data_IF_307213339640
#
_entry.id   IF_307213339640
#
_cell.length_a   1.000
_cell.length_b   1.000
_cell.length_c   1.000
_cell.angle_alpha   90.00
_cell.angle_beta   90.00
_cell.angle_gamma   90.00
#
_symmetry.space_group_name_H-M   'P 1'
#
loop_
_entity.id
_entity.type
_entity.pdbx_description
1 polymer ?
#
# COMPACT_ATOMS: atom_id res chain seq x y z
N UNK A 1 29.58 -7.32 84.77
CA UNK A 1 30.16 -6.06 83.83
C UNK A 1 30.47 -6.61 82.34
N UNK A 2 29.82 -6.96 81.22
CA UNK A 2 30.42 -7.89 80.25
C UNK A 2 28.90 -7.37 79.26
N UNK A 3 27.82 -7.32 78.99
CA UNK A 3 26.50 -7.08 78.54
C UNK A 3 26.06 -5.65 78.02
N UNK A 4 27.26 -4.36 78.41
CA UNK A 4 26.82 -3.42 77.82
C UNK A 4 27.89 -3.16 76.31
N UNK A 5 28.41 -3.46 75.86
CA UNK A 5 29.49 -3.57 74.64
C UNK A 5 28.34 -4.14 73.24
N UNK A 6 27.75 -5.21 73.46
CA UNK A 6 27.42 -5.38 72.23
C UNK A 6 26.00 -5.07 72.08
N UNK A 7 25.15 -4.08 72.41
CA UNK A 7 24.50 -2.97 72.10
C UNK A 7 24.96 -2.20 70.95
N UNK A 8 26.22 -1.58 71.45
CA UNK A 8 26.48 -0.62 70.59
C UNK A 8 27.10 -1.09 69.18
N UNK A 9 27.30 -2.24 68.87
CA UNK A 9 27.65 -2.87 67.59
C UNK A 9 26.53 -2.89 66.72
N UNK A 10 25.41 -3.18 66.98
CA UNK A 10 24.40 -3.33 66.36
C UNK A 10 23.52 -2.02 65.81
N UNK A 11 23.72 -1.09 66.42
CA UNK A 11 23.42 0.61 65.72
C UNK A 11 24.44 0.68 64.41
N UNK A 12 26.01 0.27 64.37
CA UNK A 12 26.58 0.85 63.31
C UNK A 12 26.44 -0.39 62.12
N UNK A 13 25.32 -1.04 62.01
CA UNK A 13 25.39 -2.05 61.07
C UNK A 13 24.24 -1.80 59.98
N UNK A 14 23.40 -0.31 60.76
CA UNK A 14 22.20 0.32 59.64
C UNK A 14 22.66 0.80 58.69
N UNK A 15 23.90 1.28 58.64
CA UNK A 15 24.63 2.23 57.60
C UNK A 15 24.86 1.81 56.18
N UNK A 16 24.32 0.70 55.70
CA UNK A 16 24.48 0.31 54.15
C UNK A 16 23.61 -0.28 53.48
N UNK A 17 22.16 0.71 53.81
CA UNK A 17 20.97 0.37 52.68
C UNK A 17 21.43 1.69 51.60
N UNK A 18 22.52 1.43 50.98
CA UNK A 18 22.48 2.42 49.50
C UNK A 18 21.41 2.19 49.26
N UNK A 19 20.57 2.90 49.17
CA UNK A 19 19.33 3.01 48.21
C UNK A 19 19.33 2.53 47.06
N UNK A 20 18.55 1.55 46.50
CA UNK A 20 18.34 1.67 45.02
C UNK A 20 17.20 2.23 45.05
N UNK A 21 18.15 3.48 44.69
CA UNK A 21 17.15 4.80 43.73
C UNK A 21 16.41 3.67 42.37
N UNK A 22 15.01 3.44 43.05
CA UNK A 22 14.03 3.06 42.09
C UNK A 22 14.14 4.40 41.39
N UNK A 23 14.60 3.81 40.05
CA UNK A 23 14.72 5.30 39.13
C UNK A 23 13.31 5.17 38.26
N UNK A 24 12.07 6.03 39.16
CA UNK A 24 10.72 6.24 38.77
C UNK A 24 10.61 6.64 37.43
N UNK A 25 11.55 6.39 36.29
CA UNK A 25 11.35 6.41 35.26
C UNK A 25 10.18 5.92 34.81
N UNK A 26 9.28 6.24 34.12
CA UNK A 26 8.30 4.98 34.07
C UNK A 26 9.09 4.47 32.58
N UNK A 27 8.43 3.25 32.33
CA UNK A 27 9.37 2.03 31.58
C UNK A 27 9.13 2.89 30.20
N UNK A 28 9.91 3.43 29.94
CA UNK A 28 9.68 3.91 28.28
C UNK A 28 8.84 3.16 27.71
N UNK A 29 7.59 3.93 27.30
CA UNK A 29 6.46 3.05 26.62
C UNK A 29 7.85 2.34 25.42
N UNK A 30 7.58 0.77 24.97
CA UNK A 30 8.08 0.45 24.06
C UNK A 30 7.29 1.35 22.85
N UNK A 31 7.29 2.11 22.27
CA UNK A 31 6.93 2.64 20.88
C UNK A 31 7.54 1.48 19.82
N UNK A 32 6.85 0.48 20.11
CA UNK A 32 6.77 -0.71 18.82
C UNK A 32 7.56 0.30 17.31
N UNK A 33 8.78 0.30 16.80
CA UNK A 33 9.03 0.86 16.07
C UNK A 33 7.89 0.85 14.79
N UNK A 34 7.46 1.95 14.74
CA UNK A 34 6.97 2.32 13.26
C UNK A 34 7.41 2.06 12.07
N UNK A 35 7.00 0.71 11.59
CA UNK A 35 7.44 0.51 10.43
C UNK A 35 7.72 -1.65 10.41
N UNK A 36 6.86 -2.88 11.46
CA UNK A 36 6.31 -3.36 10.78
C UNK A 36 5.11 -3.89 10.52
N UNK A 37 5.12 -3.58 8.95
CA UNK A 37 3.57 -3.62 8.41
C UNK A 37 2.30 -4.70 8.94
N UNK A 38 1.53 -4.20 9.86
CA UNK A 38 0.36 -5.04 10.19
C UNK A 38 -0.49 -5.82 9.38
N UNK A 39 -0.19 -5.60 8.23
CA UNK A 39 -1.11 -6.29 6.73
C UNK A 39 -0.21 -5.71 5.78
N UNK A 40 -0.05 -7.05 4.38
CA UNK A 40 -0.15 -6.40 3.38
C UNK A 40 -1.28 -7.32 1.99
N UNK A 41 -1.34 -6.75 1.06
CA UNK A 41 -1.89 -7.82 0.06
C UNK A 41 -2.66 -6.95 -1.04
N UNK A 42 -3.76 -7.72 -1.94
CA UNK A 42 -3.83 -6.13 -2.95
C UNK A 42 -5.45 -5.36 -2.74
N UNK A 43 -5.44 -4.22 -3.06
CA UNK A 43 -7.11 -3.55 -2.77
C UNK A 43 -7.54 -4.25 -4.19
N UNK A 44 -8.53 -4.68 -3.68
CA UNK A 44 -9.52 -4.98 -4.22
C UNK A 44 -11.00 -4.35 -4.56
N UNK A 45 -11.19 -3.54 -3.26
CA UNK A 45 -12.52 -1.91 -3.62
C UNK A 45 -11.88 -1.59 -2.11
N UNK A 46 -12.25 0.10 -2.75
CA UNK A 46 -12.50 1.10 -2.30
C UNK A 46 -13.74 1.87 -2.10
N UNK A 47 -13.47 1.91 -0.96
CA UNK A 47 -15.31 3.13 -0.23
C UNK A 47 -15.14 4.04 1.05
N UNK A 48 -15.97 4.38 1.41
CA UNK A 48 -16.15 5.74 2.40
C UNK A 48 -15.66 5.19 3.55
N UNK A 49 -15.36 3.65 3.52
CA UNK A 49 -14.69 2.80 4.94
C UNK A 49 -13.28 2.47 5.16
N UNK A 50 -13.13 2.65 3.74
CA UNK A 50 -11.36 2.31 3.75
C UNK A 50 -11.19 1.62 2.55
N UNK A 51 -10.26 0.72 2.57
CA UNK A 51 -9.68 -0.18 1.50
C UNK A 51 -9.87 -1.34 1.92
N UNK A 52 -10.73 -2.02 0.93
CA UNK A 52 -10.87 -3.68 1.11
C UNK A 52 -9.48 -4.36 0.54
N UNK A 53 -8.40 -5.34 1.13
CA UNK A 53 -7.34 -5.50 0.74
C UNK A 53 -7.12 -7.42 1.04
N UNK A 54 -7.38 -7.56 -0.16
CA UNK A 54 -6.89 -9.23 -0.54
C UNK A 54 -5.99 -9.59 -0.23
N UNK A 55 -5.92 -10.63 1.26
CA UNK A 55 -4.53 -11.31 1.37
C UNK A 55 -4.44 -12.85 1.28
N UNK A 56 -3.87 -13.62 1.86
CA UNK A 56 -3.63 -14.93 1.10
C UNK A 56 -5.32 -15.77 1.41
N UNK A 57 -6.08 -15.43 2.84
CA UNK A 57 -7.07 -16.26 2.64
C UNK A 57 -8.18 -15.57 2.74
N UNK A 58 -8.34 -14.03 2.97
CA UNK A 58 -9.48 -13.36 3.05
C UNK A 58 -9.46 -12.00 2.77
N UNK A 59 -10.73 -11.44 2.50
CA UNK A 59 -10.78 -10.09 2.31
C UNK A 59 -10.70 -9.01 3.65
N UNK A 60 -9.98 -8.09 4.01
CA UNK A 60 -10.38 -7.44 5.06
C UNK A 60 -10.43 -5.88 4.84
N UNK A 61 -11.83 -5.22 5.50
CA UNK A 61 -11.65 -3.85 5.31
C UNK A 61 -10.68 -3.21 6.52
N UNK A 62 -9.96 -2.34 5.99
CA UNK A 62 -9.28 -1.39 6.65
C UNK A 62 -9.80 0.09 6.51
N UNK A 63 -9.38 0.62 8.27
CA UNK A 63 -9.83 2.10 7.68
C UNK A 63 -8.70 3.27 7.04
N UNK A 64 -9.07 3.56 5.90
CA UNK A 64 -7.92 4.40 5.45
C UNK A 64 -8.55 5.34 5.26
N UNK A 65 -7.42 6.28 5.38
CA UNK A 65 -8.17 8.15 4.65
C UNK A 65 -7.82 7.97 3.39
N UNK A 66 -8.87 8.33 2.84
CA UNK A 66 -8.83 7.81 1.05
C UNK A 66 -8.98 9.17 -0.06
N UNK A 67 -8.81 10.24 0.99
CA UNK A 67 -8.45 11.55 -0.14
C UNK A 67 -7.02 11.55 0.12
N UNK A 68 -6.49 11.54 1.47
CA UNK A 68 -4.87 11.54 1.58
C UNK A 68 -4.48 10.64 1.07
N UNK A 69 -4.72 9.42 0.87
CA UNK A 69 -4.13 7.97 -0.27
C UNK A 69 -4.81 8.08 -1.43
N UNK A 70 -4.98 9.05 -2.32
CA UNK A 70 -6.47 9.30 -3.51
C UNK A 70 -5.50 8.70 -4.87
N UNK A 71 -4.32 8.84 -4.41
CA UNK A 71 -3.12 8.37 -5.54
C UNK A 71 -2.81 6.47 -5.53
N UNK A 72 -3.54 5.70 -4.77
CA UNK A 72 -3.90 4.80 -4.92
C UNK A 72 -5.14 3.43 -5.34
N UNK A 73 -5.14 2.59 -6.27
CA UNK A 73 -6.07 2.37 -7.14
C UNK A 73 -6.39 0.64 -6.43
N UNK A 74 -7.97 0.55 -6.88
CA UNK A 74 -8.03 -1.30 -7.18
C UNK A 74 -6.64 -1.59 -7.97
N UNK A 75 -6.29 -2.55 -7.62
CA UNK A 75 -5.39 -4.17 -8.33
C UNK A 75 -4.50 -3.50 -7.80
N UNK A 76 -4.48 -2.63 -7.16
CA UNK A 76 -2.61 -2.42 -6.44
C UNK A 76 -1.99 -3.60 -5.15
N UNK A 77 -1.00 -3.93 -4.86
CA UNK A 77 -0.33 -4.51 -4.02
C UNK A 77 0.40 -2.90 -3.21
N UNK A 78 -0.63 -3.42 -1.74
CA UNK A 78 0.43 -2.39 -0.47
C UNK A 78 0.45 -2.79 0.41
N UNK A 79 1.17 -2.31 1.74
CA UNK A 79 1.24 -2.24 2.73
C UNK A 79 0.72 -1.31 3.71
N UNK A 80 0.06 -1.99 5.00
CA UNK A 80 -0.68 -1.26 6.01
C UNK A 80 0.26 -1.47 7.08
N UNK A 81 0.00 -0.14 7.82
CA UNK A 81 0.53 0.24 8.85
C UNK A 81 0.07 1.04 9.80
N UNK A 82 -0.40 0.00 10.86
CA UNK A 82 -1.60 0.70 11.85
C UNK A 82 -0.92 2.10 12.58
N UNK A 83 -1.93 2.89 12.46
CA UNK A 83 -1.54 4.05 13.46
C UNK A 83 -1.89 3.97 14.81
N UNK A 84 -3.00 3.52 14.80
CA UNK A 84 -3.41 3.77 16.40
C UNK A 84 -4.58 2.46 16.79
N UNK A 85 -4.39 1.12 15.97
CA UNK A 85 -5.55 0.31 16.20
C UNK A 85 -6.64 0.36 15.67
N UNK A 86 -7.05 1.44 14.65
CA UNK A 86 -8.19 1.44 14.13
C UNK A 86 -7.78 2.12 12.80
N UNK A 87 -6.54 3.06 12.38
CA UNK A 87 -6.53 3.97 11.37
C UNK A 87 -5.26 3.07 10.94
N UNK A 88 -4.69 3.16 9.07
CA UNK A 88 -4.12 3.00 8.38
C UNK A 88 -3.58 3.60 7.43
N UNK A 89 -1.98 3.47 7.76
CA UNK A 89 -1.30 4.25 6.44
C UNK A 89 -1.06 3.28 5.15
N UNK A 90 -1.32 3.59 4.23
CA UNK A 90 -1.02 3.02 3.28
C UNK A 90 0.37 3.42 2.20
N UNK A 91 1.44 2.44 2.10
CA UNK A 91 2.38 1.98 1.19
C UNK A 91 2.51 1.11 0.44
N UNK A 92 3.23 1.83 -0.82
CA UNK A 92 2.94 0.23 -1.65
C UNK A 92 4.09 -0.43 -1.32
N UNK A 93 3.59 -2.03 -1.85
CA UNK A 93 4.27 -2.55 -1.63
C UNK A 93 5.24 -3.05 -2.69
N UNK A 94 6.61 -2.36 -2.76
CA UNK A 94 7.89 -2.47 -3.17
C UNK A 94 8.35 -3.66 -3.50
N UNK A 95 7.95 -4.84 -3.27
CA UNK A 95 8.62 -6.69 -3.27
C UNK A 95 7.75 -7.11 -3.87
N UNK A 96 6.23 -6.49 -4.35
CA UNK A 96 5.54 -7.83 -5.66
C UNK A 96 6.27 -7.37 -6.64
N UNK A 97 6.57 -8.41 -7.33
CA UNK A 97 6.81 -8.70 -9.05
C UNK A 97 6.06 -8.66 -9.92
N UNK A 98 5.44 -6.97 -9.96
CA UNK A 98 4.79 -6.93 -11.43
C UNK A 98 5.10 -7.74 -12.26
N UNK A 99 6.49 -7.86 -13.21
CA UNK A 99 7.16 -8.03 -14.34
C UNK A 99 6.44 -9.77 -14.18
N UNK A 100 6.81 -10.23 -12.95
CA UNK A 100 5.90 -12.13 -12.94
C UNK A 100 5.17 -11.94 -13.33
N UNK A 101 3.75 -11.39 -13.27
CA UNK A 101 2.37 -11.21 -13.20
C UNK A 101 2.20 -11.42 -14.98
N UNK A 102 3.16 -10.77 -15.60
CA UNK A 102 3.08 -10.49 -17.25
C UNK A 102 3.74 -12.03 -17.82
N UNK A 103 4.42 -12.79 -17.07
CA UNK A 103 5.19 -13.77 -18.08
C UNK A 103 4.38 -14.92 -17.84
N UNK A 104 3.60 -14.67 -16.42
CA UNK A 104 2.83 -16.23 -15.98
C UNK A 104 1.85 -16.23 -17.09
N UNK A 105 0.62 -15.53 -18.27
CA UNK A 105 -0.47 -15.08 -18.87
C UNK A 105 0.06 -15.08 -20.24
N UNK A 106 -0.83 -15.79 -21.13
CA UNK A 106 -0.86 -15.70 -22.59
C UNK A 106 -1.82 -14.40 -23.34
N UNK A 107 -1.50 -13.50 -22.34
CA UNK A 107 -2.48 -12.23 -22.54
C UNK A 107 -2.33 -11.43 -24.06
N UNK A 108 -1.32 -11.48 -24.53
CA UNK A 108 -0.85 -10.92 -25.63
C UNK A 108 -1.14 -11.01 -27.04
N UNK A 109 -2.26 -11.14 -27.11
CA UNK A 109 -2.72 -10.61 -28.95
C UNK A 109 -2.88 -9.29 -29.33
N UNK A 110 -1.69 -9.45 -30.08
CA UNK A 110 -1.39 -8.16 -30.95
C UNK A 110 -2.01 -7.34 -31.91
N UNK A 111 -3.52 -8.48 -32.42
CA UNK A 111 -4.71 -7.41 -32.70
C UNK A 111 -5.43 -6.99 -32.10
N UNK A 112 -4.97 -7.03 -30.77
CA UNK A 112 -5.91 -6.03 -29.35
C UNK A 112 -4.97 -4.88 -29.24
N UNK A 113 -3.80 -4.99 -29.29
CA UNK A 113 -2.89 -4.07 -29.11
C UNK A 113 -3.30 -1.97 -29.17
N UNK A 114 -3.45 -1.70 -28.13
CA UNK A 114 -3.05 -0.04 -28.57
C UNK A 114 -1.58 0.42 -28.10
N UNK A 115 -1.32 1.55 -28.68
CA UNK A 115 0.28 2.11 -28.74
C UNK A 115 -0.14 3.70 -28.00
N UNK A 116 -0.20 4.04 -26.85
CA UNK A 116 -0.62 4.97 -26.72
C UNK A 116 0.16 5.97 -25.63
N UNK A 117 0.33 7.02 -26.00
CA UNK A 117 0.75 8.26 -24.82
C UNK A 117 -0.32 8.41 -23.34
N UNK A 118 0.56 8.89 -22.43
CA UNK A 118 -0.79 8.98 -20.97
C UNK A 118 -0.49 10.68 -21.27
N UNK A 119 -1.66 11.01 -21.12
CA UNK A 119 -1.87 12.12 -21.06
C UNK A 119 -2.78 12.61 -19.55
N UNK A 120 -3.56 11.57 -19.32
CA UNK A 120 -4.30 12.12 -17.79
C UNK A 120 -4.46 10.69 -16.89
N UNK A 121 -4.17 10.35 -15.72
CA UNK A 121 -4.50 9.65 -14.80
C UNK A 121 -5.71 10.07 -13.85
N UNK A 122 -6.54 9.41 -13.50
CA UNK A 122 -7.87 9.41 -12.43
C UNK A 122 -7.95 8.46 -11.84
N UNK A 123 -8.76 8.48 -10.87
CA UNK A 123 -9.70 7.41 -9.90
C UNK A 123 -11.25 7.31 -10.27
N UNK A 124 -11.71 6.60 -10.52
CA UNK A 124 -12.82 6.89 -10.75
C UNK A 124 -13.90 6.36 -9.53
N UNK A 125 -14.68 6.44 -8.94
CA UNK A 125 -16.03 6.43 -8.15
C UNK A 125 -16.19 4.93 -7.33
N UNK A 126 -15.40 4.37 -8.38
CA UNK A 126 -14.81 2.90 -7.78
C UNK A 126 -13.74 2.26 -7.16
N UNK A 127 -13.18 3.19 -7.44
CA UNK A 127 -11.44 3.25 -7.38
C UNK A 127 -10.87 2.46 -7.95
N UNK A 128 -11.39 2.52 -9.21
CA UNK A 128 -10.57 2.01 -10.50
C UNK A 128 -9.87 3.04 -11.03
N UNK A 129 -8.62 2.76 -11.67
CA UNK A 129 -8.28 3.57 -12.63
C UNK A 129 -8.56 3.95 -13.86
N UNK A 130 -8.50 5.15 -14.04
CA UNK A 130 -9.19 5.84 -15.80
C UNK A 130 -7.35 6.36 -16.22
N UNK A 131 -7.15 6.09 -17.55
CA UNK A 131 -6.28 6.35 -17.97
C UNK A 131 -6.81 7.45 -19.69
N UNK A 132 -6.42 8.77 -19.30
CA UNK A 132 -6.93 9.02 -20.84
C UNK A 132 -5.26 9.09 -21.58
N UNK A 133 -4.72 8.50 -23.07
CA UNK A 133 -4.06 7.81 -23.56
C UNK A 133 -4.36 8.95 -24.98
N UNK A 134 -3.32 9.06 -26.01
CA UNK A 134 -3.20 9.84 -27.04
C UNK A 134 -2.67 8.64 -28.26
N UNK A 135 -3.24 7.75 -29.04
CA UNK A 135 -2.59 6.92 -29.96
C UNK A 135 -1.68 8.19 -31.55
N UNK A 136 -0.57 7.71 -31.69
CA UNK A 136 0.15 8.62 -32.59
C UNK A 136 -1.26 9.24 -33.82
N UNK A 137 -2.19 8.70 -34.28
CA UNK A 137 -2.81 8.99 -35.09
C UNK A 137 -3.84 10.18 -34.20
N UNK A 138 -3.32 10.73 -33.31
CA UNK A 138 -4.43 11.62 -32.31
C UNK A 138 -6.02 11.06 -32.19
N UNK A 139 -6.09 9.70 -31.97
CA UNK A 139 -7.08 9.23 -31.34
C UNK A 139 -7.01 9.02 -29.77
N UNK A 140 -8.14 10.10 -29.57
CA UNK A 140 -8.38 9.91 -27.80
C UNK A 140 -8.83 8.56 -27.34
N UNK A 141 -8.15 7.85 -26.23
CA UNK A 141 -9.41 6.31 -25.39
C UNK A 141 -9.00 7.10 -23.99
N UNK A 142 -9.86 6.24 -23.60
CA UNK A 142 -10.10 6.40 -22.24
C UNK A 142 -9.74 5.19 -21.55
N UNK A 143 -9.10 4.49 -21.14
CA UNK A 143 -8.88 3.08 -20.46
C UNK A 143 -9.33 2.69 -18.99
N UNK A 144 -9.92 1.89 -18.53
CA UNK A 144 -10.41 1.33 -17.76
C UNK A 144 -9.47 0.46 -17.11
N UNK A 145 -8.46 0.73 -16.07
CA UNK A 145 -7.60 -0.49 -15.23
C UNK A 145 -8.42 -1.13 -13.93
N UNK A 146 -8.89 -2.09 -13.98
CA UNK A 146 -9.88 -2.34 -12.63
C UNK A 146 -8.58 -3.71 -11.58
N UNK A 147 -9.34 -4.17 -10.66
CA UNK A 147 -8.38 -5.17 -10.13
C UNK A 147 -8.41 -6.25 -11.33
N UNK A 148 -7.82 -7.40 -11.48
CA UNK A 148 -7.74 -7.96 -12.78
C UNK A 148 -7.19 -8.01 -13.84
N UNK A 149 -7.42 -6.06 -14.35
CA UNK A 149 -6.58 -5.53 -15.13
C UNK A 149 -5.25 -6.01 -14.76
N UNK A 150 -3.79 -6.88 -15.79
CA UNK A 150 -2.65 -7.36 -15.67
C UNK A 150 -1.68 -5.92 -16.33
N UNK A 151 -0.84 -5.62 -14.75
CA UNK A 151 -0.05 -4.36 -15.45
C UNK A 151 1.74 -4.89 -14.88
N UNK A 152 2.60 -4.57 -15.52
CA UNK A 152 4.06 -4.80 -15.28
C UNK A 152 4.33 -3.81 -14.09
N UNK A 153 3.79 -2.48 -14.24
CA UNK A 153 4.00 -1.47 -12.87
C UNK A 153 2.50 -1.38 -11.76
N UNK A 154 3.05 -1.29 -10.73
CA UNK A 154 1.71 -0.29 -9.62
C UNK A 154 1.22 0.96 -10.44
N UNK A 155 0.10 0.97 -10.50
CA UNK A 155 -0.50 1.93 -10.87
C UNK A 155 -0.44 2.91 -10.51
N UNK A 156 0.26 3.61 -9.13
CA UNK A 156 0.38 4.62 -8.63
C UNK A 156 1.81 5.20 -8.87
N UNK A 157 2.59 4.34 -9.94
CA UNK A 157 4.03 4.99 -10.37
C UNK A 157 3.99 5.66 -11.84
N UNK A 158 2.42 5.03 -12.32
CA UNK A 158 2.09 5.46 -13.83
C UNK A 158 2.62 7.12 -13.62
N UNK A 159 2.65 7.91 -14.99
CA UNK A 159 2.56 9.04 -15.12
C UNK A 159 2.14 9.41 -16.32
N UNK A 160 2.02 10.94 -15.99
CA UNK A 160 2.00 11.44 -17.73
C UNK A 160 3.00 11.57 -18.39
N UNK A 161 2.74 11.22 -20.08
CA UNK A 161 3.82 11.35 -20.68
C UNK A 161 4.40 9.83 -20.51
N UNK A 162 4.47 9.08 -19.67
CA UNK A 162 4.76 7.45 -19.92
C UNK A 162 3.79 7.49 -21.06
N UNK A 163 5.15 6.07 -22.18
CA UNK A 163 4.42 5.05 -23.20
C UNK A 163 3.61 4.13 -22.51
N UNK A 164 2.79 3.45 -22.88
CA UNK A 164 2.19 2.45 -22.46
C UNK A 164 1.64 1.66 -23.82
N UNK A 165 1.56 0.38 -23.90
CA UNK A 165 1.03 -0.68 -24.66
C UNK A 165 -0.58 -1.24 -23.94
N UNK A 166 -1.59 -1.27 -23.84
CA UNK A 166 -3.00 -1.97 -23.71
C UNK A 166 -3.40 -3.11 -24.75
N UNK A 167 -3.53 -4.13 -24.42
CA UNK A 167 -4.01 -5.08 -24.53
C UNK A 167 -5.74 -5.11 -24.04
N UNK A 168 -6.33 -4.81 -25.07
CA UNK A 168 -7.94 -4.77 -24.53
C UNK A 168 -8.74 -5.68 -24.87
N UNK A 169 -9.55 -5.74 -23.67
CA UNK A 169 -10.87 -6.67 -24.00
C UNK A 169 -11.99 -6.55 -24.83
N UNK A 170 -12.08 -5.24 -25.15
CA UNK A 170 -13.08 -4.67 -25.69
C UNK A 170 -12.81 -3.02 -25.83
N UNK A 171 -13.14 -2.49 -26.86
CA UNK A 171 -13.34 -0.88 -27.29
C UNK A 171 -14.44 -0.55 -27.70
N UNK A 172 -14.87 0.71 -27.12
CA UNK A 172 -16.40 1.08 -27.58
C UNK A 172 -16.33 2.00 -28.50
N UNK A 173 -17.40 2.36 -29.82
CA UNK A 173 -17.17 3.34 -31.04
C UNK A 173 -17.69 4.51 -30.68
N UNK A 174 -17.50 4.93 -29.12
CA UNK A 174 -17.76 6.53 -28.75
C UNK A 174 -16.65 7.60 -29.13
N UNK A 175 -16.14 8.77 -28.82
CA UNK A 175 -14.87 9.52 -28.62
C UNK A 175 -15.25 10.36 -27.74
N UNK A 176 -13.98 10.17 -26.20
CA UNK A 176 -12.98 9.00 -26.49
C UNK A 176 -13.47 7.73 -26.73
N UNK A 177 -12.71 7.03 -26.87
CA UNK A 177 -12.99 5.28 -27.12
C UNK A 177 -12.83 4.90 -25.74
N UNK A 178 -13.65 4.21 -25.13
CA UNK A 178 -13.78 3.91 -23.89
C UNK A 178 -13.11 2.41 -24.42
N UNK A 179 -11.84 1.78 -23.26
CA UNK A 179 -11.09 0.77 -23.39
C UNK A 179 -11.37 -0.35 -22.35
N UNK A 180 -11.59 -1.20 -22.29
CA UNK A 180 -11.67 -2.32 -20.79
C UNK A 180 -10.03 -2.96 -20.91
N UNK A 181 -9.09 -2.65 -20.02
CA UNK A 181 -8.01 -2.91 -19.99
C UNK A 181 -8.09 -4.47 -20.01
N UNK A 182 -7.15 -5.48 -20.52
CA UNK A 182 -6.95 -6.98 -19.96
C UNK A 182 -5.80 -6.96 -19.33
N UNK A 183 -4.56 -6.11 -20.25
CA UNK A 183 -3.43 -6.13 -19.71
C UNK A 183 -2.63 -4.59 -20.03
N UNK A 184 -1.93 -3.98 -19.35
CA UNK A 184 -1.33 -3.12 -19.69
C UNK A 184 0.46 -2.60 -19.29
N UNK A 185 1.36 -2.62 -20.28
CA UNK A 185 2.71 -2.84 -19.78
C UNK A 185 2.91 -1.11 -20.49
N UNK A 186 4.38 -0.39 -18.91
CA UNK A 186 4.34 0.66 -19.44
C UNK A 186 6.11 0.03 -19.90
N UNK A 187 5.97 0.84 -21.25
CA UNK A 187 7.68 0.58 -21.63
C UNK A 187 8.54 1.68 -21.03
N UNK A 188 9.43 1.09 -20.40
CA UNK A 188 10.55 1.48 -19.62
C UNK A 188 12.44 1.65 -20.45
#
# INVERSE_FOLDING_TARGET
MKNKIVLMLICLLLLFMIGCAVNDTPPDKETEPYGKYSSNGRIVKIDNGGFHIQGEDNVELFKVDTEKNNNFFIGEYVRLNSKDGNNYDVALDEKYDYAAAMTAADFYDEDSKLDLKVKEISRDETGKMRIYGLADDNKEYDIAAGADTITNFAHSTLKADDHIIVYTEGVSNVIPAVVEAKAIVVER
#
